data_IF_604088616644
#
_entry.id   IF_604088616644
#
_cell.length_a   1.000
_cell.length_b   1.000
_cell.length_c   1.000
_cell.angle_alpha   90.00
_cell.angle_beta   90.00
_cell.angle_gamma   90.00
#
_symmetry.space_group_name_H-M   'P 1'
#
loop_
_entity.id
_entity.type
_entity.pdbx_description
1 polymer ?
#
# COMPACT_ATOMS: atom_id res chain seq x y z
N UNK A 1 -20.91 0.52 18.07
CA UNK A 1 -19.76 0.36 17.24
C UNK A 1 -19.56 0.54 15.56
N UNK A 2 -19.77 2.11 15.81
CA UNK A 2 -20.36 2.72 14.10
C UNK A 2 -19.18 3.79 13.78
N UNK A 3 -18.86 4.88 15.10
CA UNK A 3 -18.09 5.59 15.08
C UNK A 3 -16.84 5.32 14.13
N UNK A 4 -16.48 4.19 14.32
CA UNK A 4 -14.98 3.59 13.92
C UNK A 4 -14.33 3.57 12.25
N UNK A 5 -15.71 3.27 12.28
CA UNK A 5 -15.84 2.47 10.46
C UNK A 5 -14.87 3.78 9.54
N UNK A 6 -15.54 4.70 9.95
CA UNK A 6 -14.97 6.12 8.78
C UNK A 6 -13.69 6.48 8.91
N UNK A 7 -12.91 6.34 10.26
CA UNK A 7 -11.85 6.78 10.73
C UNK A 7 -10.46 5.58 10.32
N UNK A 8 -11.21 3.77 10.25
CA UNK A 8 -10.72 2.89 9.73
C UNK A 8 -10.63 3.09 8.67
N UNK A 9 -11.43 3.75 7.62
CA UNK A 9 -11.47 4.00 6.11
C UNK A 9 -10.49 5.03 5.50
N UNK A 10 -10.59 6.02 6.55
CA UNK A 10 -9.88 7.23 6.08
C UNK A 10 -8.36 6.49 6.72
N UNK A 11 -8.13 6.33 7.40
CA UNK A 11 -6.41 5.44 7.91
C UNK A 11 -6.28 4.55 7.10
N UNK A 12 -6.91 3.50 6.62
CA UNK A 12 -6.55 2.50 5.68
C UNK A 12 -6.07 2.83 4.41
N UNK A 13 -7.20 4.01 4.16
CA UNK A 13 -6.93 4.89 2.41
C UNK A 13 -6.18 5.52 2.33
N UNK A 14 -5.80 6.22 3.62
CA UNK A 14 -4.31 6.92 3.82
C UNK A 14 -3.33 6.47 3.60
N UNK A 15 -2.96 5.11 4.24
CA UNK A 15 -1.79 4.72 4.36
C UNK A 15 -1.72 4.03 2.85
N UNK A 16 -2.24 3.19 2.31
CA UNK A 16 -2.49 3.12 0.75
C UNK A 16 -2.15 4.24 -0.21
N UNK A 17 -2.65 5.72 0.13
CA UNK A 17 -1.95 6.60 -0.46
C UNK A 17 -0.75 6.96 -0.54
N UNK A 18 -0.15 7.08 1.06
CA UNK A 18 1.28 7.01 1.09
C UNK A 18 2.34 6.23 -0.02
N UNK A 19 1.72 4.78 0.13
CA UNK A 19 2.32 4.03 -0.26
C UNK A 19 2.39 3.96 -1.87
N UNK A 20 1.08 4.46 -2.41
CA UNK A 20 1.23 4.56 -3.68
C UNK A 20 2.00 5.54 -4.20
N UNK A 21 2.08 6.80 -3.52
CA UNK A 21 2.86 8.33 -3.54
C UNK A 21 4.28 7.42 -3.27
N UNK A 22 4.71 7.05 -2.88
CA UNK A 22 6.11 6.44 -2.54
C UNK A 22 6.21 5.29 -3.31
N UNK A 23 5.67 4.53 -4.04
CA UNK A 23 6.29 4.33 -5.32
C UNK A 23 6.22 4.24 -6.16
N UNK A 24 5.58 5.61 -6.79
CA UNK A 24 5.68 6.36 -7.73
C UNK A 24 7.17 7.38 -7.58
N UNK A 25 7.37 7.71 -6.90
CA UNK A 25 7.95 8.09 -6.58
C UNK A 25 9.29 7.99 -6.38
N UNK A 26 9.45 6.52 -5.88
CA UNK A 26 10.41 5.32 -5.58
C UNK A 26 11.02 4.63 -7.17
N UNK A 27 10.14 4.53 -8.09
CA UNK A 27 10.04 4.30 -9.37
C UNK A 27 10.36 5.33 -10.49
N UNK A 28 10.48 6.28 -10.14
CA UNK A 28 11.14 7.60 -10.85
C UNK A 28 12.34 8.30 -10.30
N UNK A 29 12.75 7.50 -9.36
CA UNK A 29 14.05 7.83 -9.18
C UNK A 29 15.53 6.46 -9.23
N UNK A 30 14.84 5.55 -9.84
CA UNK A 30 15.44 4.13 -10.13
C UNK A 30 14.81 3.42 -8.85
N UNK A 31 14.07 2.76 -8.08
CA UNK A 31 13.96 1.97 -7.25
C UNK A 31 13.20 0.80 -8.25
N UNK A 32 13.27 -0.33 -8.11
CA UNK A 32 13.15 -1.53 -8.68
C UNK A 32 11.72 -2.29 -8.29
N UNK A 33 10.44 -2.42 -8.61
CA UNK A 33 9.69 -3.31 -8.21
C UNK A 33 9.36 -4.46 -8.10
N UNK A 34 9.77 -4.83 -6.63
CA UNK A 34 10.05 -6.77 -6.83
C UNK A 34 9.00 -7.21 -7.07
N UNK A 35 7.16 -6.56 -6.76
CA UNK A 35 6.97 -7.50 -6.81
C UNK A 35 6.49 -7.88 -8.85
N UNK A 36 6.64 -9.13 -9.20
CA UNK A 36 6.72 -9.17 -10.84
C UNK A 36 5.15 -8.79 -11.27
N UNK A 37 4.43 -9.15 -10.24
CA UNK A 37 3.03 -8.76 -11.25
C UNK A 37 2.83 -7.11 -10.69
N UNK A 38 3.25 -6.30 -9.93
CA UNK A 38 3.08 -5.20 -9.96
C UNK A 38 4.29 -4.36 -10.97
N UNK A 39 5.13 -5.70 -11.05
CA UNK A 39 6.05 -4.82 -12.17
C UNK A 39 5.33 -4.32 -13.65
N UNK A 40 4.26 -5.23 -14.23
CA UNK A 40 3.79 -5.38 -15.44
C UNK A 40 2.77 -3.99 -15.54
N UNK A 41 2.04 -3.50 -14.36
CA UNK A 41 1.22 -2.31 -13.82
C UNK A 41 2.17 -0.98 -13.59
N UNK A 42 3.28 -0.66 -13.02
CA UNK A 42 3.72 -0.05 -12.75
C UNK A 42 4.37 1.20 -13.58
N UNK A 43 4.46 0.27 -15.19
CA UNK A 43 4.61 1.60 -16.07
C UNK A 43 3.93 2.65 -16.30
N UNK A 44 2.47 2.80 -15.85
CA UNK A 44 1.62 3.93 -15.54
C UNK A 44 1.03 4.35 -14.48
N UNK A 45 1.65 5.50 -13.82
CA UNK A 45 1.19 5.67 -12.23
C UNK A 45 -0.74 5.46 -12.41
N UNK A 46 -1.46 5.59 -13.33
CA UNK A 46 -2.61 5.07 -13.47
C UNK A 46 -2.94 4.17 -13.28
N UNK A 47 -2.47 3.14 -14.11
CA UNK A 47 -2.45 1.78 -13.67
C UNK A 47 -2.13 1.15 -12.59
N UNK A 48 -0.80 1.58 -11.73
CA UNK A 48 -0.46 1.05 -10.41
C UNK A 48 -1.27 1.82 -9.91
N UNK A 49 -1.92 2.80 -9.60
CA UNK A 49 -3.37 3.05 -8.48
C UNK A 49 -4.48 1.90 -8.78
N UNK A 50 -4.91 1.75 -9.90
CA UNK A 50 -6.15 1.19 -9.83
C UNK A 50 -5.84 -0.49 -9.24
N UNK A 51 -4.42 -0.67 -9.76
CA UNK A 51 -4.29 -1.74 -9.07
C UNK A 51 -4.06 -1.80 -7.68
N UNK A 52 -3.29 -0.83 -7.23
CA UNK A 52 -3.23 -0.94 -5.35
C UNK A 52 -4.41 -0.54 -4.84
N UNK A 53 -4.99 0.16 -4.75
CA UNK A 53 -6.49 0.80 -4.71
C UNK A 53 -7.54 -0.29 -4.94
N UNK A 54 -7.22 -0.83 -6.25
CA UNK A 54 -8.30 -1.99 -6.80
C UNK A 54 -8.31 -3.30 -5.81
N UNK A 55 -6.80 -4.08 -5.04
CA UNK A 55 -6.67 -4.49 -4.63
C UNK A 55 -6.64 -4.78 -3.61
N UNK A 56 -6.41 -3.20 -2.65
CA UNK A 56 -6.83 -2.97 -1.47
C UNK A 56 -8.13 -2.78 -0.93
N UNK A 57 -8.97 -2.71 -1.87
CA UNK A 57 -10.63 -2.51 -2.01
C UNK A 57 -10.92 -3.95 -1.82
N UNK A 58 -10.59 -4.72 -2.97
CA UNK A 58 -11.02 -6.10 -2.82
C UNK A 58 -10.80 -6.99 -1.49
N UNK A 59 -9.62 -6.60 -1.10
CA UNK A 59 -8.85 -7.69 0.09
C UNK A 59 -9.87 -6.80 1.81
N UNK A 60 -9.81 -5.46 1.23
CA UNK A 60 -11.15 -4.69 2.69
C UNK A 60 -12.27 -5.79 2.36
N UNK A 61 -12.90 -5.50 1.30
CA UNK A 61 -14.18 -6.37 0.61
C UNK A 61 -14.37 -7.67 1.21
N UNK A 62 -13.27 -8.45 0.88
CA UNK A 62 -13.36 -10.34 1.63
C UNK A 62 -12.73 -10.10 2.70
N UNK A 63 -12.11 -9.79 2.96
CA UNK A 63 -11.71 -9.82 4.90
C UNK A 63 -12.99 -9.55 5.73
N UNK A 64 -14.00 -8.13 5.28
CA UNK A 64 -14.83 -7.69 5.53
C UNK A 64 -16.66 -8.42 5.78
N UNK A 65 -16.09 -9.47 4.98
CA UNK A 65 -17.30 -10.09 4.72
C UNK A 65 -17.54 -11.56 4.23
N UNK A 66 -16.10 -12.03 4.47
CA UNK A 66 -16.31 -13.36 4.41
C UNK A 66 -15.30 -13.83 5.61
N UNK A 67 -15.00 -13.11 6.51
CA UNK A 67 -14.53 -13.84 7.67
C UNK A 67 -15.11 -13.57 9.41
N UNK A 68 -16.27 -14.74 9.31
CA UNK A 68 -17.16 -14.22 10.93
C UNK A 68 -16.48 -13.78 12.04
N UNK A 69 -15.31 -14.09 11.89
CA UNK A 69 -14.32 -14.34 12.80
C UNK A 69 -13.52 -12.58 13.26
N UNK A 70 -14.79 -12.05 14.35
CA UNK A 70 -13.35 -10.40 14.30
C UNK A 70 -12.35 -10.14 14.52
N UNK A 71 -11.71 -11.38 15.70
CA UNK A 71 -10.51 -11.57 15.98
C UNK A 71 -9.17 -12.12 14.49
N UNK A 72 -9.46 -13.06 13.91
CA UNK A 72 -9.06 -12.93 12.37
C UNK A 72 -8.87 -12.03 11.80
N UNK A 73 -10.14 -11.54 11.75
CA UNK A 73 -10.06 -10.23 10.77
C UNK A 73 -9.91 -9.08 10.99
N UNK A 74 -9.33 -9.21 12.13
CA UNK A 74 -8.49 -7.77 12.54
C UNK A 74 -6.96 -8.08 12.69
N UNK A 75 -6.66 -9.26 12.97
CA UNK A 75 -5.26 -9.63 12.61
C UNK A 75 -4.39 -9.59 11.17
N UNK A 76 -5.21 -10.15 10.19
CA UNK A 76 -5.01 -10.35 9.09
C UNK A 76 -4.72 -8.43 8.20
N UNK A 77 -5.77 -8.01 8.69
CA UNK A 77 -5.94 -6.03 8.23
C UNK A 77 -4.71 -5.65 9.40
N UNK A 78 -4.07 -6.02 10.53
CA UNK A 78 -2.81 -5.27 10.96
C UNK A 78 -1.56 -6.00 9.98
N UNK A 79 -1.52 -7.51 9.67
CA UNK A 79 -0.16 -7.90 8.96
C UNK A 79 -0.17 -7.20 7.74
N UNK A 80 -1.21 -6.74 6.94
CA UNK A 80 -1.59 -6.33 5.97
C UNK A 80 -1.22 -4.99 5.73
N UNK A 81 -1.46 -4.17 6.82
CA UNK A 81 -0.89 -2.60 6.98
C UNK A 81 0.74 -2.35 7.38
N UNK A 82 0.67 -3.43 8.27
CA UNK A 82 2.25 -3.33 8.53
C UNK A 82 3.40 -4.03 7.29
N UNK A 83 2.72 -4.56 6.88
CA UNK A 83 3.78 -4.92 5.42
C UNK A 83 3.97 -3.98 4.56
N UNK A 84 2.90 -2.94 4.80
CA UNK A 84 2.54 -1.97 3.34
C UNK A 84 3.62 -0.96 3.85
N UNK A 85 3.91 -0.62 5.33
CA UNK A 85 4.34 0.60 6.01
C UNK A 85 6.03 -0.63 5.44
N UNK A 86 6.32 -1.37 5.80
CA UNK A 86 7.75 -1.53 5.16
C UNK A 86 7.83 -1.67 4.01
N UNK A 87 6.97 -1.67 2.73
CA UNK A 87 6.99 -1.60 1.77
C UNK A 87 7.38 0.09 1.66
N UNK A 88 6.79 1.06 2.13
CA UNK A 88 6.72 2.54 2.23
C UNK A 88 7.37 2.96 2.54
N UNK A 89 8.91 2.52 3.84
CA UNK A 89 9.55 2.47 4.43
C UNK A 89 10.68 2.40 3.47
N UNK A 90 10.95 1.46 2.72
CA UNK A 90 12.32 0.79 1.67
C UNK A 90 11.74 1.78 0.67
N UNK A 91 10.82 2.47 0.33
CA UNK A 91 10.59 3.18 -0.50
C UNK A 91 11.03 4.32 -0.65
N UNK A 92 10.86 4.75 0.74
CA UNK A 92 11.51 6.64 1.30
C UNK A 92 13.24 5.98 1.49
N UNK A 93 13.44 5.26 1.62
CA UNK A 93 15.05 4.69 2.30
C UNK A 93 15.95 4.82 0.69
N UNK A 94 15.20 4.43 -0.13
CA UNK A 94 16.06 4.65 -1.53
C UNK A 94 15.64 5.77 -2.04
N UNK A 95 14.25 6.45 -2.12
CA UNK A 95 14.44 7.59 -2.39
C UNK A 95 15.90 8.68 -1.82
N UNK A 96 15.99 8.58 -0.33
CA UNK A 96 16.80 9.21 0.60
C UNK A 96 18.21 9.11 -0.32
N UNK A 97 18.39 7.78 -0.40
CA UNK A 97 20.14 7.59 -0.71
C UNK A 97 20.54 7.83 -2.05
N UNK A 98 19.16 7.87 -3.46
CA UNK A 98 19.18 8.39 -4.22
C UNK A 98 19.58 9.93 -4.52
N UNK A 99 19.06 10.80 -3.57
CA UNK A 99 18.87 12.08 -3.16
C UNK A 99 20.57 12.65 -2.39
N UNK A 100 20.54 12.09 -1.71
CA UNK A 100 22.09 12.18 -1.02
C UNK A 100 23.28 11.54 -2.27
N UNK A 101 23.20 11.01 -2.91
CA UNK A 101 24.40 10.40 -4.25
C UNK A 101 24.25 10.93 -5.52
N UNK A 102 23.59 12.35 -5.22
CA UNK A 102 23.44 13.53 -6.28
C UNK A 102 23.48 14.46 -6.04
N UNK A 103 24.15 14.77 -4.65
CA UNK A 103 24.77 16.05 -4.36
C UNK A 103 26.40 15.67 -4.37
#
# INVERSE_FOLDING_TARGET
>A
MTLNLIYDLISFFGFQFNDFWSTVLGLRVGAVEHNPLARSVSKSWITLALYKFGLAGLAFYLIFLTIPINIIRTYIIIAADELECLVTLNNILVIKQHKMNKK
#
